data_IF_067389145613
#
_entry.id   IF_067389145613
#
_cell.length_a   1.000
_cell.length_b   1.000
_cell.length_c   1.000
_cell.angle_alpha   90.00
_cell.angle_beta   90.00
_cell.angle_gamma   90.00
#
_symmetry.space_group_name_H-M   'P 1'
#
loop_
_entity.id
_entity.type
_entity.pdbx_description
1 polymer ?
#
# COMPACT_ATOMS: atom_id res chain seq x y z
N UNK A 1 -16.83 -52.40 56.05
CA UNK A 1 -17.15 -52.94 57.70
C UNK A 1 -18.01 -53.66 57.44
N UNK A 2 -18.01 -55.22 57.87
CA UNK A 2 -18.86 -56.37 58.17
C UNK A 2 -18.51 -57.58 57.46
N UNK A 3 -17.54 -58.29 58.24
CA UNK A 3 -17.28 -60.10 57.73
C UNK A 3 -18.28 -60.73 59.19
N UNK A 4 -18.98 -61.59 59.07
CA UNK A 4 -19.00 -62.25 59.93
C UNK A 4 -18.16 -63.21 60.61
N UNK A 5 -18.48 -63.98 61.52
CA UNK A 5 -17.36 -65.02 61.98
C UNK A 5 -17.72 -66.03 61.40
N UNK A 6 -17.25 -66.99 61.30
CA UNK A 6 -17.72 -68.33 60.62
C UNK A 6 -17.52 -69.30 62.06
N UNK A 7 -17.94 -69.22 62.43
CA UNK A 7 -17.78 -70.52 63.93
C UNK A 7 -17.45 -72.05 62.68
N UNK A 8 -16.21 -72.66 63.33
CA UNK A 8 -16.43 -74.03 63.12
C UNK A 8 -16.78 -74.70 63.99
N UNK A 9 -18.15 -75.49 63.72
CA UNK A 9 -18.67 -76.25 65.00
C UNK A 9 -17.95 -77.56 64.95
N UNK A 10 -17.43 -77.98 66.53
CA UNK A 10 -17.03 -79.31 66.18
C UNK A 10 -17.78 -80.42 66.61
N UNK A 11 -17.68 -81.57 65.74
CA UNK A 11 -18.36 -82.66 65.48
C UNK A 11 -18.46 -83.47 67.09
N UNK A 12 -19.94 -83.21 67.29
CA UNK A 12 -20.13 -84.01 68.69
C UNK A 12 -19.89 -85.39 68.45
N UNK A 13 -19.26 -86.63 69.25
CA UNK A 13 -19.12 -87.86 69.80
C UNK A 13 -20.15 -88.18 70.40
N UNK A 14 -20.97 -88.68 69.76
CA UNK A 14 -22.20 -89.92 70.33
C UNK A 14 -21.21 -90.89 70.70
N UNK A 15 -21.48 -90.87 72.09
CA UNK A 15 -21.09 -92.53 73.03
C UNK A 15 -22.25 -93.30 72.26
N UNK A 16 -22.43 -94.67 72.47
CA UNK A 16 -23.33 -95.53 72.68
C UNK A 16 -23.95 -96.07 74.09
N UNK A 17 -24.50 -95.19 74.73
CA UNK A 17 -25.03 -96.05 76.31
C UNK A 17 -25.39 -97.26 76.45
N UNK A 18 -25.13 -98.13 76.65
CA UNK A 18 -25.77 -99.25 77.03
C UNK A 18 -26.53 -99.30 78.36
N UNK A 19 -27.75 -100.31 78.26
CA UNK A 19 -27.93 -100.96 79.74
C UNK A 19 -29.36 -100.07 80.65
N UNK A 20 -30.16 -100.71 80.69
CA UNK A 20 -31.40 -100.27 81.41
C UNK A 20 -31.19 -100.14 83.41
N UNK A 21 -31.62 -99.52 83.73
CA UNK A 21 -31.45 -99.35 85.30
C UNK A 21 -32.65 -99.55 85.91
N UNK A 22 -33.01 -100.89 86.90
CA UNK A 22 -33.82 -101.69 87.26
C UNK A 22 -34.21 -100.51 88.37
N UNK A 23 -35.97 -100.06 88.40
CA UNK A 23 -36.61 -100.07 89.66
C UNK A 23 -37.32 -101.01 90.09
N UNK A 24 -37.26 -101.54 91.36
CA UNK A 24 -38.56 -102.37 92.03
C UNK A 24 -38.54 -102.08 92.71
N UNK A 25 -39.63 -101.60 93.69
CA UNK A 25 -39.58 -101.56 95.28
C UNK A 25 -41.15 -101.81 95.49
N UNK A 26 -41.49 -103.04 95.90
CA UNK A 26 -42.72 -103.14 96.40
C UNK A 26 -42.59 -104.54 97.18
N UNK A 27 -42.45 -104.53 98.97
CA UNK A 27 -43.12 -105.20 99.97
C UNK A 27 -44.12 -105.87 100.60
N UNK A 28 -44.16 -107.20 100.43
CA UNK A 28 -45.21 -108.03 100.59
C UNK A 28 -44.55 -109.38 101.34
N UNK A 29 -45.33 -109.49 102.17
CA UNK A 29 -45.46 -110.76 102.74
C UNK A 29 -45.55 -112.28 102.67
N UNK A 30 -45.32 -113.22 102.95
CA UNK A 30 -45.48 -113.94 103.53
C UNK A 30 -44.84 -115.40 103.83
N UNK A 31 -44.67 -116.08 105.06
CA UNK A 31 -43.73 -117.04 105.93
C UNK A 31 -43.87 -118.37 104.91
N UNK A 32 -43.69 -119.26 104.45
CA UNK A 32 -44.28 -120.87 104.78
C UNK A 32 -42.33 -121.81 104.53
N UNK A 33 -42.48 -122.35 105.51
CA UNK A 33 -41.59 -123.55 104.98
C UNK A 33 -42.19 -124.57 103.97
N UNK A 34 -41.79 -125.03 103.15
CA UNK A 34 -42.26 -125.95 101.91
C UNK A 34 -41.01 -126.70 100.71
N UNK A 35 -40.11 -127.39 101.44
CA UNK A 35 -39.53 -127.98 100.27
C UNK A 35 -38.45 -127.73 99.04
N UNK A 36 -37.32 -128.05 99.39
CA UNK A 36 -35.92 -127.50 98.49
C UNK A 36 -36.45 -128.30 96.85
N UNK A 37 -36.95 -127.55 96.00
CA UNK A 37 -37.08 -127.85 94.78
C UNK A 37 -35.89 -127.97 94.33
N UNK A 38 -35.15 -129.06 94.41
CA UNK A 38 -33.69 -129.23 93.43
C UNK A 38 -34.38 -128.71 92.00
N UNK A 39 -33.96 -127.62 91.37
CA UNK A 39 -33.35 -127.65 90.19
C UNK A 39 -32.10 -127.79 90.37
N UNK A 40 -32.30 -129.56 89.74
CA UNK A 40 -30.93 -130.47 89.11
C UNK A 40 -30.01 -129.50 88.25
N UNK A 41 -28.88 -129.49 88.92
CA UNK A 41 -27.58 -129.08 88.46
C UNK A 41 -27.71 -130.32 87.28
N UNK A 42 -27.02 -130.32 86.26
CA UNK A 42 -27.12 -131.85 85.11
C UNK A 42 -25.55 -132.10 85.73
N UNK A 43 -25.67 -133.85 87.04
CA UNK A 43 -24.59 -134.20 87.00
C UNK A 43 -23.58 -134.34 85.63
N UNK A 44 -22.55 -133.97 85.97
CA UNK A 44 -20.87 -134.98 85.71
C UNK A 44 -20.98 -135.51 84.16
N UNK A 45 -22.04 -134.93 83.26
CA UNK A 45 -21.71 -135.36 81.46
C UNK A 45 -21.24 -134.65 80.58
N UNK A 46 -21.45 -133.15 80.72
CA UNK A 46 -21.73 -131.90 79.67
C UNK A 46 -20.44 -130.86 80.61
N UNK A 47 -20.23 -130.56 81.45
CA UNK A 47 -19.32 -129.86 82.59
C UNK A 47 -18.35 -129.29 81.70
N UNK A 48 -17.41 -130.49 81.30
CA UNK A 48 -16.16 -130.52 80.19
C UNK A 48 -16.36 -129.84 78.89
N UNK A 49 -17.70 -130.09 78.12
CA UNK A 49 -18.05 -129.51 76.74
C UNK A 49 -18.04 -127.99 76.75
N UNK A 50 -19.47 -127.27 77.88
CA UNK A 50 -19.46 -126.06 78.65
C UNK A 50 -18.65 -124.83 78.55
N UNK A 51 -17.09 -125.80 79.61
CA UNK A 51 -16.06 -125.44 79.60
C UNK A 51 -15.24 -125.18 79.16
N UNK A 52 -14.90 -126.11 77.90
CA UNK A 52 -14.37 -126.16 76.70
C UNK A 52 -14.82 -124.93 75.66
N UNK A 53 -16.26 -124.96 75.35
CA UNK A 53 -16.94 -123.77 74.93
C UNK A 53 -16.21 -122.57 75.69
N UNK A 54 -16.56 -122.07 76.89
CA UNK A 54 -16.38 -120.87 76.83
C UNK A 54 -14.75 -120.75 76.59
N UNK A 55 -13.81 -121.58 77.32
CA UNK A 55 -12.42 -121.38 76.73
C UNK A 55 -12.18 -121.16 75.29
N UNK A 56 -12.51 -121.84 74.54
CA UNK A 56 -13.13 -121.70 72.90
C UNK A 56 -13.33 -119.80 72.43
N UNK A 57 -14.65 -119.32 73.30
CA UNK A 57 -14.83 -118.04 73.34
C UNK A 57 -14.04 -116.83 73.46
N UNK A 58 -13.43 -117.75 74.43
CA UNK A 58 -12.77 -116.54 75.47
C UNK A 58 -11.49 -116.40 74.07
N UNK A 59 -11.18 -117.74 73.60
CA UNK A 59 -9.95 -116.91 72.64
C UNK A 59 -10.53 -116.41 71.48
N UNK A 60 -11.56 -116.72 70.85
CA UNK A 60 -12.05 -115.58 69.95
C UNK A 60 -12.07 -114.32 69.87
N UNK A 61 -12.89 -114.02 71.57
CA UNK A 61 -12.72 -112.66 72.00
C UNK A 61 -11.57 -111.45 72.62
N UNK A 62 -10.53 -112.31 72.85
CA UNK A 62 -8.87 -112.40 72.90
C UNK A 62 -8.93 -112.12 71.34
N UNK A 63 -8.74 -112.50 70.13
CA UNK A 63 -8.38 -112.62 69.42
C UNK A 63 -9.15 -111.52 68.63
N UNK A 64 -10.43 -111.46 68.71
CA UNK A 64 -11.56 -109.92 68.65
C UNK A 64 -10.77 -108.71 68.97
N UNK A 65 -10.39 -108.91 70.33
CA UNK A 65 -9.61 -107.42 71.22
C UNK A 65 -8.04 -107.24 70.07
N UNK A 66 -7.33 -108.52 69.93
CA UNK A 66 -6.41 -107.92 69.17
C UNK A 66 -6.41 -107.58 67.82
N UNK A 67 -7.86 -108.02 66.69
CA UNK A 67 -7.97 -107.46 65.66
C UNK A 67 -8.32 -106.02 65.69
N UNK A 68 -9.22 -105.81 66.41
CA UNK A 68 -9.81 -104.17 66.84
C UNK A 68 -9.01 -103.38 67.58
N UNK A 69 -7.92 -103.56 68.21
CA UNK A 69 -7.03 -102.94 68.87
C UNK A 69 -5.66 -102.27 67.36
N UNK A 70 -5.46 -103.79 66.57
CA UNK A 70 -4.30 -103.43 65.68
C UNK A 70 -5.43 -102.64 64.73
N UNK A 71 -6.62 -102.56 64.09
CA UNK A 71 -7.56 -101.64 63.25
C UNK A 71 -7.59 -100.58 64.09
N UNK A 72 -7.51 -100.11 64.81
CA UNK A 72 -7.82 -98.84 66.03
C UNK A 72 -6.33 -97.93 65.43
N UNK A 73 -5.15 -98.91 65.39
CA UNK A 73 -3.88 -98.48 65.33
C UNK A 73 -3.86 -98.04 64.04
N UNK A 74 -4.07 -98.61 63.35
CA UNK A 74 -3.84 -98.22 61.37
C UNK A 74 -4.62 -97.14 61.69
N UNK A 75 -6.10 -97.37 61.74
CA UNK A 75 -7.36 -96.15 61.94
C UNK A 75 -6.50 -94.64 61.98
N UNK A 76 -5.82 -94.90 63.64
CA UNK A 76 -5.02 -93.55 64.14
C UNK A 76 -4.24 -93.17 63.32
N UNK A 77 -3.04 -94.11 62.85
CA UNK A 77 -1.99 -93.17 61.50
C UNK A 77 -2.50 -93.52 60.48
N UNK A 78 -3.94 -93.37 59.91
CA UNK A 78 -4.53 -92.76 58.75
C UNK A 78 -4.90 -91.08 59.31
N UNK A 79 -5.43 -91.62 60.17
CA UNK A 79 -6.37 -89.82 60.64
C UNK A 79 -4.99 -88.92 60.82
N UNK A 80 -4.00 -89.36 61.52
CA UNK A 80 -2.41 -88.30 61.06
C UNK A 80 -1.98 -87.92 60.28
N UNK A 81 -1.88 -89.14 59.35
CA UNK A 81 -1.33 -89.02 57.36
C UNK A 81 -2.32 -87.57 56.90
N UNK A 82 -3.43 -87.91 57.43
CA UNK A 82 -5.08 -87.45 57.03
C UNK A 82 -5.04 -85.75 57.15
N UNK A 83 -4.72 -85.61 58.10
CA UNK A 83 -4.07 -84.61 58.98
C UNK A 83 -2.46 -83.63 58.74
N UNK A 84 -1.75 -84.44 58.52
CA UNK A 84 -0.84 -83.78 58.04
C UNK A 84 -0.96 -83.46 56.25
N UNK A 85 -1.81 -84.21 55.59
CA UNK A 85 -2.08 -83.66 54.49
C UNK A 85 -2.91 -82.43 54.45
N UNK A 86 -4.05 -82.64 55.00
CA UNK A 86 -4.66 -81.47 55.10
C UNK A 86 -3.72 -80.20 55.60
N UNK A 87 -3.04 -80.36 56.68
CA UNK A 87 -2.04 -79.19 56.70
C UNK A 87 -2.02 -78.31 55.73
N UNK A 88 -0.91 -79.27 55.32
CA UNK A 88 -0.20 -79.30 53.98
C UNK A 88 -0.74 -78.54 52.77
N UNK A 89 -2.03 -78.83 52.24
CA UNK A 89 -2.60 -78.28 51.03
C UNK A 89 -3.93 -76.75 51.92
N UNK A 90 -3.95 -77.25 53.08
CA UNK A 90 -4.15 -75.73 53.46
C UNK A 90 -2.95 -74.37 53.68
N UNK A 91 -1.98 -74.61 53.83
CA UNK A 91 -0.55 -73.74 53.70
C UNK A 91 -0.40 -73.27 52.31
N UNK A 92 -0.41 -74.38 51.64
CA UNK A 92 -0.03 -74.30 50.10
C UNK A 92 -1.48 -73.36 49.43
N UNK A 93 -2.69 -73.48 50.09
CA UNK A 93 -4.02 -72.63 49.56
C UNK A 93 -3.97 -71.39 49.93
N UNK A 94 -3.36 -70.90 51.54
CA UNK A 94 -3.33 -70.14 52.28
C UNK A 94 -1.73 -69.10 51.28
N UNK A 95 -0.90 -69.70 50.97
CA UNK A 95 0.04 -69.08 50.30
C UNK A 95 -0.24 -68.60 48.59
N UNK A 96 -1.67 -69.45 48.30
CA UNK A 96 -1.62 -69.21 46.80
C UNK A 96 -2.52 -67.83 46.76
N UNK A 97 -3.56 -67.81 48.09
CA UNK A 97 -4.04 -66.79 47.96
C UNK A 97 -3.54 -65.51 48.41
N UNK A 98 -2.33 -65.73 49.31
CA UNK A 98 -1.37 -64.59 49.33
C UNK A 98 -0.34 -63.40 48.09
N UNK A 99 -0.11 -64.95 47.40
CA UNK A 99 0.41 -64.71 45.92
C UNK A 99 -0.47 -63.76 44.62
N UNK A 100 -1.87 -64.58 44.98
CA UNK A 100 -2.87 -63.44 44.31
C UNK A 100 -3.40 -62.59 44.87
N UNK A 101 -3.27 -62.39 45.89
CA UNK A 101 -3.42 -60.69 46.97
C UNK A 101 -2.45 -59.75 46.71
N UNK A 102 -1.32 -59.73 46.40
CA UNK A 102 -0.29 -59.11 46.44
C UNK A 102 -0.44 -58.93 44.73
N UNK A 103 -0.50 -59.55 43.88
CA UNK A 103 -0.64 -59.49 42.76
C UNK A 103 -1.81 -58.59 42.34
N UNK A 104 -3.02 -58.93 42.79
CA UNK A 104 -4.29 -57.64 42.79
C UNK A 104 -3.98 -56.13 42.81
N UNK A 105 -2.68 -56.48 44.32
CA UNK A 105 -2.75 -54.70 44.81
C UNK A 105 -1.81 -54.36 43.75
N UNK A 106 -0.72 -54.72 43.16
CA UNK A 106 0.26 -54.24 42.18
C UNK A 106 -0.76 -54.27 41.38
N UNK A 107 -1.28 -54.92 40.29
CA UNK A 107 -2.06 -54.09 39.31
C UNK A 107 -2.88 -52.99 39.92
N UNK A 108 -3.73 -53.05 40.91
CA UNK A 108 -3.92 -51.80 41.51
C UNK A 108 -3.74 -50.56 41.05
N UNK A 109 -2.01 -50.67 41.60
CA UNK A 109 -1.23 -49.21 41.80
C UNK A 109 -0.98 -48.71 40.38
N UNK A 110 -0.64 -50.04 39.40
CA UNK A 110 -0.48 -49.81 38.14
C UNK A 110 -1.64 -49.24 37.37
N UNK A 111 -2.59 -49.71 37.69
CA UNK A 111 -4.28 -49.36 36.98
C UNK A 111 -4.29 -47.88 37.67
N UNK A 112 -4.10 -47.53 38.56
CA UNK A 112 -4.17 -46.01 38.97
C UNK A 112 -3.18 -45.31 38.27
N UNK A 113 -2.01 -45.26 38.53
CA UNK A 113 -0.65 -44.87 37.84
C UNK A 113 -0.84 -44.47 36.28
N UNK A 114 -1.49 -45.39 35.71
CA UNK A 114 -1.86 -45.10 33.81
C UNK A 114 -3.31 -43.93 34.12
N UNK A 115 -3.85 -44.62 35.19
CA UNK A 115 -5.16 -43.50 34.60
C UNK A 115 -4.27 -42.00 35.03
N UNK A 116 -3.81 -41.59 35.93
CA UNK A 116 -2.87 -40.37 36.52
C UNK A 116 -2.38 -39.99 35.22
N UNK A 117 -1.54 -40.95 34.29
CA UNK A 117 -0.61 -40.59 33.49
C UNK A 117 -1.63 -39.74 32.33
N UNK A 118 -3.06 -40.79 31.94
CA UNK A 118 -4.25 -40.68 31.00
C UNK A 118 -4.67 -39.04 30.93
N UNK A 119 -4.72 -38.89 32.39
CA UNK A 119 -5.37 -37.66 33.32
C UNK A 119 -4.59 -36.55 32.49
N UNK A 120 -3.31 -36.68 33.09
CA UNK A 120 -2.09 -35.49 32.64
C UNK A 120 -2.22 -35.16 30.96
N UNK A 121 -2.23 -36.21 30.53
CA UNK A 121 -1.62 -36.43 29.11
C UNK A 121 -3.07 -35.67 28.15
N UNK A 122 -3.95 -35.80 28.92
CA UNK A 122 -5.61 -34.90 28.35
C UNK A 122 -5.79 -33.80 28.68
N UNK A 123 -4.88 -33.50 29.77
CA UNK A 123 -4.60 -31.88 30.27
C UNK A 123 -3.47 -30.88 29.59
N UNK A 124 -2.30 -31.85 29.41
CA UNK A 124 -1.56 -31.41 28.26
C UNK A 124 -2.26 -31.47 26.81
N UNK A 125 -3.35 -31.69 26.55
CA UNK A 125 -3.54 -32.16 24.77
C UNK A 125 -4.36 -31.09 25.05
N UNK A 126 -4.98 -30.65 26.05
CA UNK A 126 -5.79 -29.62 26.12
C UNK A 126 -5.69 -28.09 26.26
N UNK A 127 -4.59 -27.93 27.07
CA UNK A 127 -3.48 -27.06 27.16
C UNK A 127 -2.94 -26.42 25.60
N UNK A 128 -2.50 -27.66 25.28
CA UNK A 128 -1.83 -27.42 23.63
C UNK A 128 -2.83 -26.82 22.20
N UNK A 129 -4.58 -27.82 22.54
CA UNK A 129 -5.49 -26.94 22.10
C UNK A 129 -5.63 -25.47 22.07
N UNK A 130 -5.90 -25.02 23.39
CA UNK A 130 -5.96 -23.73 23.59
C UNK A 130 -4.81 -22.85 23.13
N UNK A 131 -3.78 -23.70 23.29
CA UNK A 131 -2.62 -22.46 22.51
C UNK A 131 -2.76 -22.79 21.11
N UNK A 132 -2.64 -23.44 20.86
CA UNK A 132 -3.42 -23.63 19.03
C UNK A 132 -4.60 -22.57 18.27
N UNK A 133 -5.46 -22.50 19.31
CA UNK A 133 -6.65 -21.74 18.71
C UNK A 133 -6.20 -20.62 18.96
N UNK A 134 -5.61 -20.01 19.74
CA UNK A 134 -4.96 -18.82 20.28
C UNK A 134 -3.81 -18.36 19.14
N UNK A 135 -2.85 -18.88 18.70
CA UNK A 135 -1.99 -19.05 17.49
C UNK A 135 -2.96 -18.60 16.17
N UNK A 136 -3.85 -19.28 16.11
CA UNK A 136 -5.08 -19.29 15.02
C UNK A 136 -5.68 -18.30 15.08
N UNK A 137 -6.20 -17.12 15.93
CA UNK A 137 -6.60 -16.12 16.32
C UNK A 137 -5.70 -15.08 16.26
N UNK A 138 -4.40 -15.07 16.63
CA UNK A 138 -3.42 -14.07 16.23
C UNK A 138 -2.94 -13.96 15.01
N UNK A 139 -2.82 -15.25 13.94
CA UNK A 139 -2.65 -15.48 12.86
C UNK A 139 -3.62 -14.51 11.76
N UNK A 140 -4.84 -14.63 12.43
CA UNK A 140 -6.08 -14.00 11.49
C UNK A 140 -5.87 -12.66 11.77
N UNK A 141 -5.67 -11.94 12.99
CA UNK A 141 -5.65 -11.04 13.58
C UNK A 141 -4.64 -9.83 12.71
N UNK A 142 -3.47 -10.99 12.65
CA UNK A 142 -1.99 -10.75 11.78
C UNK A 142 -2.76 -10.16 10.74
N UNK A 143 -3.29 -11.07 9.76
CA UNK A 143 -4.03 -10.91 8.16
C UNK A 143 -4.94 -9.84 8.10
N UNK A 144 -5.46 -9.63 8.96
CA UNK A 144 -6.76 -8.87 9.10
C UNK A 144 -5.99 -7.59 8.94
N UNK A 145 -4.93 -7.14 10.27
CA UNK A 145 -4.16 -5.82 10.07
C UNK A 145 -3.52 -5.91 9.04
N UNK A 146 -2.78 -6.81 8.10
CA UNK A 146 -1.99 -6.57 7.46
C UNK A 146 -2.76 -6.21 5.61
N UNK A 147 -3.86 -7.09 6.10
CA UNK A 147 -4.75 -6.47 4.53
C UNK A 147 -5.63 -4.71 4.85
N UNK A 148 -5.54 -4.62 6.72
CA UNK A 148 -6.25 -3.17 6.35
C UNK A 148 -5.06 -2.27 6.00
N UNK A 149 -3.93 -2.91 6.38
CA UNK A 149 -2.60 -1.37 5.90
C UNK A 149 -2.79 -1.71 4.47
N UNK A 150 -1.96 -2.53 3.92
CA UNK A 150 -2.23 -2.76 1.93
C UNK A 150 -3.68 -1.58 1.46
N UNK A 151 -4.73 -1.58 2.26
CA UNK A 151 -5.81 -1.25 1.83
C UNK A 151 -5.47 0.18 1.71
N UNK A 152 -5.82 0.64 3.00
CA UNK A 152 -4.82 2.09 3.68
C UNK A 152 -3.55 2.42 2.30
N UNK A 153 -2.73 1.97 2.18
CA UNK A 153 -1.79 2.08 1.19
C UNK A 153 -1.93 2.26 0.01
N UNK A 154 -2.76 1.61 -0.35
CA UNK A 154 -3.28 1.42 -1.86
C UNK A 154 -4.26 2.62 -1.94
N UNK A 155 -5.13 3.38 -0.93
CA UNK A 155 -5.83 3.84 -0.99
C UNK A 155 -4.94 5.49 -1.04
N UNK A 156 -3.91 5.59 0.23
CA UNK A 156 -3.11 6.66 -0.05
C UNK A 156 -2.18 6.58 -1.31
N UNK A 157 -1.40 5.67 -2.47
CA UNK A 157 -1.14 5.85 -3.63
C UNK A 157 -2.17 6.40 -4.98
N UNK A 158 -3.18 5.66 -4.56
CA UNK A 158 -4.38 6.24 -5.61
C UNK A 158 -4.73 7.95 -5.69
N UNK A 159 -4.81 8.14 -3.96
CA UNK A 159 -4.59 10.04 -4.16
C UNK A 159 -3.48 10.78 -4.16
N UNK A 160 -2.22 10.34 -4.28
CA UNK A 160 -1.03 11.11 -4.52
C UNK A 160 -1.40 11.12 -6.16
N UNK A 161 -1.25 9.74 -6.66
CA UNK A 161 -1.71 9.95 -8.41
C UNK A 161 -2.59 10.96 -9.40
N UNK A 162 -3.71 11.22 -8.21
CA UNK A 162 -4.95 11.87 -8.56
C UNK A 162 -4.67 13.39 -7.91
N UNK A 163 -3.69 13.70 -7.07
CA UNK A 163 -3.25 14.83 -6.37
C UNK A 163 -2.37 15.51 -7.48
N UNK A 164 -1.47 14.50 -8.21
CA UNK A 164 -0.04 14.68 -9.03
C UNK A 164 -0.56 15.15 -10.28
N UNK A 165 -1.57 14.28 -10.63
CA UNK A 165 -2.48 14.87 -12.10
C UNK A 165 -2.91 15.99 -11.82
N UNK A 166 -3.52 16.56 -10.96
CA UNK A 166 -4.45 17.54 -10.75
C UNK A 166 -3.18 18.43 -10.63
N UNK A 167 -2.21 19.13 -10.03
CA UNK A 167 -0.87 19.66 -9.93
C UNK A 167 -0.37 19.74 -10.87
N UNK A 168 -0.21 18.71 -12.21
CA UNK A 168 0.11 19.01 -13.57
C UNK A 168 -0.77 19.86 -14.49
N UNK A 169 -1.68 19.32 -14.08
CA UNK A 169 -3.04 20.14 -15.07
C UNK A 169 -3.27 21.68 -14.18
N UNK A 170 -3.12 21.51 -13.05
CA UNK A 170 -2.78 23.50 -12.74
C UNK A 170 -2.17 23.90 -13.22
N UNK A 171 -0.89 23.14 -13.44
CA UNK A 171 0.70 24.00 -13.83
C UNK A 171 0.42 24.01 -14.77
N UNK A 172 0.10 23.66 -15.68
CA UNK A 172 -0.13 23.23 -17.45
C UNK A 172 -1.12 24.73 -17.78
N UNK A 173 -2.21 24.98 -17.05
CA UNK A 173 -3.27 25.84 -17.39
C UNK A 173 -2.68 27.35 -16.56
N UNK A 174 -1.58 27.67 -15.48
CA UNK A 174 -1.19 28.38 -15.04
C UNK A 174 -0.25 28.72 -16.42
N UNK A 175 0.47 27.72 -16.98
CA UNK A 175 1.38 28.95 -17.70
C UNK A 175 0.85 29.22 -19.17
N UNK A 176 -0.33 28.49 -19.52
CA UNK A 176 -1.30 28.93 -20.51
C UNK A 176 -1.96 30.07 -20.05
N UNK A 177 -2.43 30.86 -19.20
CA UNK A 177 -2.55 31.79 -18.68
C UNK A 177 -1.88 32.92 -18.61
N UNK A 178 -0.62 32.27 -18.21
CA UNK A 178 1.33 33.37 -17.90
C UNK A 178 1.37 33.64 -19.48
N UNK A 179 1.34 32.73 -20.74
CA UNK A 179 1.44 33.29 -22.13
C UNK A 179 0.63 33.98 -22.22
N UNK A 180 -0.87 33.72 -22.35
CA UNK A 180 -2.30 34.72 -22.71
C UNK A 180 -2.33 36.11 -22.08
N UNK A 181 -1.44 35.89 -21.04
CA UNK A 181 -0.99 37.42 -20.61
C UNK A 181 -0.22 38.41 -20.83
N UNK A 182 1.10 36.94 -21.34
CA UNK A 182 2.32 38.27 -22.03
C UNK A 182 1.98 38.28 -23.45
N UNK A 183 0.85 37.37 -24.38
CA UNK A 183 0.61 38.19 -25.01
C UNK A 183 -0.40 39.20 -25.08
N UNK A 184 -1.17 39.55 -24.58
CA UNK A 184 -1.81 40.38 -24.23
C UNK A 184 -1.47 41.77 -24.05
N UNK A 185 -0.12 41.46 -23.22
CA UNK A 185 0.81 42.60 -22.91
C UNK A 185 1.96 42.99 -23.96
N UNK A 186 2.11 42.34 -24.83
CA UNK A 186 2.99 42.69 -26.14
C UNK A 186 1.81 43.48 -27.41
N UNK A 187 0.80 42.48 -27.47
CA UNK A 187 -0.10 43.24 -28.05
C UNK A 187 -0.67 44.68 -27.36
N UNK A 188 -0.98 45.06 -26.60
CA UNK A 188 -1.04 46.18 -26.05
C UNK A 188 0.21 47.10 -26.12
N UNK A 189 1.32 46.98 -25.87
CA UNK A 189 2.52 47.57 -26.33
C UNK A 189 3.24 48.27 -27.65
N UNK A 190 2.60 47.13 -28.51
CA UNK A 190 2.69 47.00 -29.74
C UNK A 190 1.75 48.52 -30.32
N UNK A 191 0.41 48.11 -29.83
CA UNK A 191 -0.64 49.22 -30.20
C UNK A 191 -0.40 50.59 -29.25
N UNK A 192 0.24 50.61 -28.34
CA UNK A 192 1.02 51.96 -27.57
C UNK A 192 1.76 52.46 -28.40
N UNK A 193 3.01 51.34 -29.29
CA UNK A 193 3.62 52.11 -30.06
C UNK A 193 3.48 52.58 -31.05
N UNK A 194 2.32 51.98 -32.25
CA UNK A 194 2.00 52.44 -33.25
C UNK A 194 0.96 53.58 -32.82
N UNK A 195 0.37 54.24 -31.77
CA UNK A 195 -0.09 55.33 -31.72
C UNK A 195 0.70 56.21 -31.28
N UNK A 196 2.02 56.03 -30.04
CA UNK A 196 2.84 56.65 -30.32
C UNK A 196 3.49 57.45 -31.43
N UNK A 197 3.79 56.30 -31.94
CA UNK A 197 4.64 56.61 -33.43
C UNK A 197 4.14 57.46 -34.23
N UNK A 198 2.82 57.23 -34.47
CA UNK A 198 1.73 58.26 -35.70
C UNK A 198 1.72 59.55 -34.48
N UNK A 199 1.13 59.71 -33.41
CA UNK A 199 1.34 60.77 -32.91
C UNK A 199 2.74 61.83 -32.96
N UNK A 200 3.59 61.02 -32.67
CA UNK A 200 4.86 61.70 -32.90
C UNK A 200 5.25 62.33 -34.61
N UNK A 201 5.01 61.23 -35.49
CA UNK A 201 4.69 61.82 -36.72
C UNK A 201 4.30 62.84 -37.26
N UNK A 202 2.82 63.14 -36.74
CA UNK A 202 2.26 64.06 -36.92
C UNK A 202 2.45 65.12 -35.68
N UNK A 203 2.54 64.90 -34.74
CA UNK A 203 3.70 65.91 -34.55
C UNK A 203 4.90 66.99 -34.73
N UNK A 204 5.70 66.04 -35.32
CA UNK A 204 7.06 66.40 -37.09
C UNK A 204 6.23 66.82 -37.39
N UNK A 205 5.72 66.58 -38.17
CA UNK A 205 4.62 67.07 -39.10
C UNK A 205 4.12 68.30 -39.02
N UNK A 206 3.68 68.76 -38.18
CA UNK A 206 3.18 69.85 -37.77
C UNK A 206 3.95 70.88 -37.25
N UNK A 207 4.86 70.80 -36.75
CA UNK A 207 6.47 71.12 -36.27
C UNK A 207 7.07 72.08 -37.88
N UNK A 208 7.14 70.87 -38.90
CA UNK A 208 7.65 71.35 -40.18
C UNK A 208 6.84 72.17 -40.68
N UNK A 209 5.32 72.17 -40.87
CA UNK A 209 4.15 73.27 -41.66
C UNK A 209 4.59 74.90 -40.44
N UNK A 210 5.00 74.36 -39.27
CA UNK A 210 5.01 75.38 -38.59
C UNK A 210 6.50 76.45 -38.93
N UNK A 211 7.24 75.67 -39.24
CA UNK A 211 8.37 76.07 -39.76
C UNK A 211 8.27 77.03 -40.60
N UNK A 212 7.75 76.19 -41.99
CA UNK A 212 7.85 76.55 -43.47
C UNK A 212 6.50 78.24 -43.31
N UNK A 213 5.73 78.14 -42.24
CA UNK A 213 4.87 78.96 -42.46
C UNK A 213 5.76 80.32 -41.92
N UNK A 214 6.48 80.27 -41.15
CA UNK A 214 7.72 81.15 -40.08
C UNK A 214 8.50 81.60 -41.25
N UNK A 215 9.26 80.49 -41.96
CA UNK A 215 9.99 80.95 -43.14
C UNK A 215 9.32 81.58 -44.00
N UNK A 216 8.28 81.53 -44.45
CA UNK A 216 7.25 82.03 -45.58
C UNK A 216 6.79 83.31 -45.33
N UNK A 217 6.89 83.65 -43.61
CA UNK A 217 6.54 84.95 -43.40
C UNK A 217 8.34 85.73 -43.37
N UNK A 218 8.62 85.32 -42.80
CA UNK A 218 10.01 85.97 -42.64
C UNK A 218 10.41 86.80 -44.31
N UNK A 219 10.16 85.37 -45.46
CA UNK A 219 10.14 85.88 -46.79
C UNK A 219 9.69 86.87 -47.14
N UNK A 220 8.39 86.88 -46.97
CA UNK A 220 7.50 88.00 -47.08
C UNK A 220 7.66 89.06 -46.43
N UNK A 221 8.51 89.58 -45.44
CA UNK A 221 8.68 90.44 -44.49
C UNK A 221 9.71 91.59 -45.06
N UNK A 222 11.06 90.19 -45.39
CA UNK A 222 11.73 90.59 -46.39
C UNK A 222 11.75 91.24 -47.78
N UNK A 223 10.75 90.83 -48.19
CA UNK A 223 10.19 90.92 -49.74
C UNK A 223 9.77 92.50 -49.33
N UNK A 224 8.72 92.96 -48.68
CA UNK A 224 8.14 94.29 -48.10
C UNK A 224 9.45 95.03 -48.35
N UNK A 225 10.07 94.43 -47.48
CA UNK A 225 11.04 95.98 -46.89
C UNK A 225 12.57 96.04 -48.04
N UNK A 226 12.77 95.11 -48.96
CA UNK A 226 12.91 95.20 -50.13
C UNK A 226 11.99 96.21 -51.68
N UNK A 227 10.96 95.78 -50.77
CA UNK A 227 10.13 96.86 -52.11
C UNK A 227 9.67 98.20 -51.60
N UNK A 228 9.84 98.45 -50.13
CA UNK A 228 9.93 100.24 -49.53
C UNK A 228 11.53 100.30 -50.00
N UNK A 229 12.39 99.89 -49.73
CA UNK A 229 13.40 99.93 -50.06
C UNK A 229 13.39 100.75 -51.68
N UNK A 230 13.25 99.71 -52.85
CA UNK A 230 12.74 100.31 -54.21
C UNK A 230 11.98 100.94 -54.22
N UNK A 231 10.67 101.52 -53.40
CA UNK A 231 9.61 102.19 -53.49
C UNK A 231 10.54 103.98 -53.49
N UNK A 232 11.35 103.80 -52.32
CA UNK A 232 11.84 104.57 -51.61
C UNK A 232 13.19 105.45 -53.29
N UNK A 233 13.92 104.51 -53.24
CA UNK A 233 14.88 104.65 -54.69
C UNK A 233 13.91 104.92 -56.22
N UNK A 234 13.09 104.31 -56.15
CA UNK A 234 11.94 105.16 -57.39
C UNK A 234 11.43 106.68 -56.65
N UNK A 235 11.04 106.93 -56.40
CA UNK A 235 10.89 108.31 -55.54
C UNK A 235 12.25 109.10 -55.35
N UNK A 236 12.62 108.62 -55.05
CA UNK A 236 14.29 109.42 -54.87
C UNK A 236 14.82 109.97 -56.75
N UNK A 237 14.66 108.77 -57.38
CA UNK A 237 14.95 108.80 -58.59
C UNK A 237 13.90 109.55 -59.51
N UNK A 238 12.78 109.99 -59.10
CA UNK A 238 11.50 110.53 -59.74
C UNK A 238 11.93 112.39 -59.16
N UNK A 239 11.99 112.28 -57.85
CA UNK A 239 12.73 113.49 -57.15
C UNK A 239 13.53 114.20 -58.03
N UNK A 240 14.84 113.41 -58.35
CA UNK A 240 16.18 113.69 -58.98
C UNK A 240 15.21 113.82 -60.91
N UNK A 241 14.58 113.16 -61.22
CA UNK A 241 14.13 113.38 -62.31
C UNK A 241 13.39 114.57 -62.99
N UNK A 242 12.57 114.80 -62.16
CA UNK A 242 11.50 116.22 -62.10
C UNK A 242 12.81 117.46 -61.66
N UNK A 243 13.63 116.82 -60.92
CA UNK A 243 15.06 118.33 -60.49
C UNK A 243 15.64 118.14 -61.77
N UNK A 244 16.09 117.29 -62.35
CA UNK A 244 16.72 117.02 -63.86
C UNK A 244 15.85 117.76 -64.73
N UNK A 245 14.58 118.00 -64.71
CA UNK A 245 13.40 118.18 -66.06
C UNK A 245 13.56 119.73 -65.84
N UNK A 246 13.21 119.79 -64.65
CA UNK A 246 13.14 121.25 -64.11
C UNK A 246 14.55 122.37 -64.10
N UNK A 247 15.89 121.59 -64.02
CA UNK A 247 17.00 122.01 -64.51
C UNK A 247 17.28 122.24 -66.05
N UNK A 248 16.93 121.03 -66.07
CA UNK A 248 16.65 120.72 -68.37
C UNK A 248 15.58 122.11 -68.94
N UNK A 249 14.77 122.43 -68.06
CA UNK A 249 13.36 123.50 -68.51
C UNK A 249 13.80 124.79 -68.23
N UNK A 250 14.89 124.83 -66.92
CA UNK A 250 15.35 126.00 -67.23
C UNK A 250 17.38 126.07 -67.53
N UNK A 251 17.31 125.06 -68.08
CA UNK A 251 18.42 125.03 -69.65
C UNK A 251 17.58 125.38 -70.59
N UNK A 252 16.54 124.59 -70.70
CA UNK A 252 15.74 124.90 -72.22
C UNK A 252 15.14 126.30 -72.28
N UNK A 253 15.25 127.53 -71.10
CA UNK A 253 14.65 128.53 -71.09
C UNK A 253 15.67 129.57 -71.10
N UNK A 254 17.05 129.42 -70.58
CA UNK A 254 18.43 129.69 -71.18
C UNK A 254 18.95 129.73 -72.17
N UNK A 255 18.67 128.54 -73.06
CA UNK A 255 19.17 128.46 -74.30
C UNK A 255 17.99 129.02 -75.23
N UNK A 256 17.07 129.01 -75.01
CA UNK A 256 15.95 130.15 -75.85
C UNK A 256 16.05 131.67 -75.87
N UNK A 257 16.59 131.96 -74.45
CA UNK A 257 16.92 133.16 -74.81
C UNK A 257 18.39 133.17 -75.66
N UNK A 258 18.98 132.06 -75.96
CA UNK A 258 20.22 132.20 -76.12
C UNK A 258 20.34 132.34 -77.79
N UNK A 259 19.38 131.84 -78.32
CA UNK A 259 18.78 131.66 -80.03
C UNK A 259 17.90 132.17 -80.58
N UNK A 260 18.70 133.71 -81.08
CA UNK A 260 18.67 134.57 -81.91
C UNK A 260 19.80 134.95 -82.49
N UNK A 261 20.43 134.32 -83.53
CA UNK A 261 21.44 134.72 -84.30
C UNK A 261 22.31 133.35 -85.12
N UNK A 262 22.23 132.91 -86.31
CA UNK A 262 22.77 132.29 -87.43
C UNK A 262 23.95 131.27 -87.04
N UNK A 263 23.13 129.94 -87.56
CA UNK A 263 23.55 129.16 -88.68
C UNK A 263 25.20 129.38 -88.95
N UNK A 264 26.02 128.24 -89.64
CA UNK A 264 25.71 127.58 -90.63
C UNK A 264 27.01 126.38 -90.65
N UNK A 265 27.54 124.88 -90.58
CA UNK A 265 27.50 124.43 -91.55
C UNK A 265 27.91 122.89 -91.44
N UNK A 266 27.09 121.40 -92.64
CA UNK A 266 27.23 120.52 -92.67
C UNK A 266 28.28 119.57 -93.09
N UNK A 267 28.18 118.79 -93.61
CA UNK A 267 27.91 117.19 -93.89
C UNK A 267 29.27 116.27 -93.64
N UNK A 268 28.75 114.87 -93.64
CA UNK A 268 28.31 113.89 -94.83
C UNK A 268 27.87 112.54 -93.86
N UNK A 269 27.36 111.27 -94.06
CA UNK A 269 27.01 110.63 -94.51
C UNK A 269 26.71 109.20 -93.89
N UNK A 270 25.73 108.19 -94.77
CA UNK A 270 25.15 107.55 -93.66
C UNK A 270 25.15 105.82 -93.68
N UNK A 271 24.52 104.60 -94.41
CA UNK A 271 23.03 104.43 -93.67
C UNK A 271 23.12 103.11 -92.47
N UNK A 272 21.72 102.86 -92.37
CA UNK A 272 20.71 102.35 -92.25
C UNK A 272 20.90 100.76 -93.23
N UNK A 273 19.73 99.95 -92.80
CA UNK A 273 18.71 100.07 -91.82
C UNK A 273 18.15 98.61 -91.53
N UNK A 274 17.17 98.29 -90.86
CA UNK A 274 15.97 97.14 -90.62
C UNK A 274 15.95 96.06 -90.11
N UNK A 275 15.13 95.43 -90.26
CA UNK A 275 13.61 95.46 -89.54
C UNK A 275 13.40 94.20 -88.87
N UNK A 276 12.54 93.59 -87.21
CA UNK A 276 11.20 92.48 -87.70
C UNK A 276 12.29 91.34 -86.79
N UNK A 277 12.01 90.53 -86.27
CA UNK A 277 10.42 90.20 -85.37
C UNK A 277 10.05 89.21 -84.81
N UNK A 278 9.03 88.81 -83.51
CA UNK A 278 8.79 87.80 -83.19
C UNK A 278 9.23 86.54 -83.38
N UNK A 279 9.18 85.78 -82.21
CA UNK A 279 8.23 84.25 -81.23
C UNK A 279 8.36 83.05 -82.30
N UNK A 280 8.10 81.69 -82.05
CA UNK A 280 8.03 81.33 -80.59
C UNK A 280 8.75 79.54 -80.58
N UNK A 281 8.39 79.16 -79.46
CA UNK A 281 8.60 77.97 -78.67
C UNK A 281 9.38 76.30 -79.15
N UNK A 282 9.37 75.70 -78.51
CA UNK A 282 10.04 74.28 -77.68
C UNK A 282 9.62 73.42 -79.13
N UNK A 283 10.09 72.02 -79.36
CA UNK A 283 10.32 71.14 -78.31
C UNK A 283 11.02 70.16 -77.95
N UNK A 284 11.40 69.15 -77.61
CA UNK A 284 11.67 67.84 -76.97
C UNK A 284 12.50 66.65 -77.82
N UNK A 285 13.57 66.94 -77.71
CA UNK A 285 13.83 65.00 -78.11
C UNK A 285 15.33 65.10 -77.48
N UNK A 286 15.67 63.99 -76.63
CA UNK A 286 17.06 63.40 -76.66
C UNK A 286 18.18 63.32 -77.26
N UNK A 287 19.60 63.13 -76.47
CA UNK A 287 20.38 62.06 -76.90
C UNK A 287 20.97 61.88 -75.29
N UNK A 288 21.47 61.26 -74.88
CA UNK A 288 22.29 60.31 -73.47
C UNK A 288 23.59 59.37 -74.96
N UNK A 289 24.54 58.49 -74.48
CA UNK A 289 25.32 58.96 -72.52
C UNK A 289 26.96 58.81 -72.95
N UNK A 290 27.33 58.23 -72.49
CA UNK A 290 27.82 56.89 -71.68
C UNK A 290 27.51 56.46 -70.31
N UNK A 291 26.26 55.38 -69.55
CA UNK A 291 26.33 54.92 -68.43
C UNK A 291 27.71 53.94 -68.31
N UNK A 292 28.06 54.39 -66.62
CA UNK A 292 28.86 53.08 -66.17
C UNK A 292 27.88 51.79 -65.88
N UNK A 293 28.06 50.47 -66.23
CA UNK A 293 27.34 49.35 -66.50
C UNK A 293 27.22 49.30 -64.80
N UNK A 294 25.53 49.69 -64.46
CA UNK A 294 25.77 48.46 -62.56
C UNK A 294 25.75 46.69 -63.26
N UNK A 295 27.23 46.56 -61.99
CA UNK A 295 27.26 45.34 -61.74
C UNK A 295 26.18 44.42 -61.44
N UNK A 296 25.39 43.80 -62.63
CA UNK A 296 24.91 42.57 -61.82
C UNK A 296 24.95 41.51 -61.36
N UNK A 297 25.80 41.46 -59.74
CA UNK A 297 26.04 40.42 -58.98
C UNK A 297 25.16 39.96 -57.90
N UNK A 298 25.15 38.89 -58.18
CA UNK A 298 24.30 37.51 -57.33
C UNK A 298 25.34 38.09 -55.87
N UNK A 299 24.64 38.55 -54.96
CA UNK A 299 25.04 39.16 -53.47
C UNK A 299 25.49 37.72 -52.75
N UNK A 300 25.49 36.71 -53.19
CA UNK A 300 25.79 34.96 -52.44
C UNK A 300 26.80 34.39 -52.47
N UNK A 301 27.03 34.56 -53.84
CA UNK A 301 28.25 34.02 -54.94
C UNK A 301 29.08 34.83 -55.69
N UNK A 302 28.71 36.15 -55.79
CA UNK A 302 29.16 37.61 -56.40
C UNK A 302 29.59 36.90 -58.18
N UNK A 303 28.49 35.86 -59.11
CA UNK A 303 28.26 36.11 -59.69
C UNK A 303 28.12 37.32 -60.99
N UNK A 304 28.79 37.54 -62.16
CA UNK A 304 28.61 38.50 -62.68
C UNK A 304 27.12 38.21 -63.61
N UNK A 305 26.11 38.79 -63.92
CA UNK A 305 25.66 38.56 -64.93
C UNK A 305 25.26 39.44 -65.80
N UNK A 306 25.54 39.51 -67.22
CA UNK A 306 25.57 40.27 -68.50
C UNK A 306 24.25 41.35 -68.44
N UNK A 307 22.96 40.88 -67.73
CA UNK A 307 21.31 41.75 -67.64
C UNK A 307 20.72 40.85 -65.94
N UNK A 308 19.54 41.64 -66.57
CA UNK A 308 18.75 41.92 -65.12
C UNK A 308 17.69 40.59 -65.35
N UNK A 309 17.86 40.15 -66.51
CA UNK A 309 17.08 38.48 -66.80
C UNK A 309 17.72 37.20 -65.58
N UNK A 310 18.82 37.28 -66.58
CA UNK A 310 19.79 36.51 -66.27
C UNK A 310 20.12 36.29 -65.13
N UNK A 311 20.35 37.89 -63.87
CA UNK A 311 20.67 37.60 -62.89
C UNK A 311 19.52 37.38 -61.88
N UNK A 312 17.94 37.39 -62.49
CA UNK A 312 16.93 36.91 -61.54
C UNK A 312 17.02 35.33 -61.72
N UNK A 313 17.05 34.69 -62.83
CA UNK A 313 16.73 33.84 -63.40
C UNK A 313 18.17 33.00 -62.16
N UNK A 314 19.54 33.43 -62.37
CA UNK A 314 20.39 32.93 -61.44
C UNK A 314 20.42 32.74 -59.65
N UNK A 315 19.39 34.20 -59.61
CA UNK A 315 19.27 34.73 -58.27
C UNK A 315 18.44 33.45 -57.33
N UNK A 316 17.07 32.87 -58.26
CA UNK A 316 16.34 32.05 -58.16
C UNK A 316 16.80 30.60 -57.66
N UNK A 317 17.93 29.88 -58.75
CA UNK A 317 18.55 28.51 -58.15
C UNK A 317 19.68 29.17 -57.80
N UNK A 318 20.00 30.06 -56.91
CA UNK A 318 21.37 30.41 -56.28
C UNK A 318 20.77 30.28 -54.44
N UNK A 319 19.65 31.02 -54.09
CA UNK A 319 18.99 30.81 -52.88
C UNK A 319 18.86 29.63 -52.11
N UNK A 320 18.35 28.15 -53.03
CA UNK A 320 18.67 26.95 -52.82
C UNK A 320 19.58 26.79 -52.02
#
# INVERSE_FOLDING_TARGET
MSRTPWKSQPCEMVQPSGGPAGDQDVLGEESSLGKPTMLHLPSEQGAPETFQRCLEENQELRDAIRQSNQMLRERCEELQRFQGSQREEKEFLMQKFCEARRLVERLSLEKLELRRQREQALQEVELLKTCQQQMAEDKASVKAQVTSLLGELQESQSRLEAATKERQALESRRKLAQLQVAYHQLFQEYDNHIKSSVVSSERNRADIYKADFQAERQAREQLAERKELLQEQLEQLQREYSRLKTSCQESARIEDMRKRHVEVSQPTLPPAPAHHSFHPALPSQRRSPPEEPPNFCCPKCQYQAPDMDTLQIHVMECIE
#
